data_IF_122590996596
#
_entry.id   IF_122590996596
#
_cell.length_a   1.000
_cell.length_b   1.000
_cell.length_c   1.000
_cell.angle_alpha   90.00
_cell.angle_beta   90.00
_cell.angle_gamma   90.00
#
_symmetry.space_group_name_H-M   'P 1'
#
loop_
_entity.id
_entity.type
_entity.pdbx_description
1 polymer ?
#
# COMPACT_ATOMS: atom_id res chain seq x y z
N UNK A 1 -10.18 12.04 -36.81
CA UNK A 1 -9.79 10.94 -36.08
C UNK A 1 -10.54 10.19 -35.32
N UNK A 2 -11.57 9.01 -36.02
CA UNK A 2 -12.41 8.17 -35.26
C UNK A 2 -12.00 7.03 -34.44
N UNK A 3 -11.96 7.25 -33.05
CA UNK A 3 -11.64 6.31 -32.00
C UNK A 3 -12.67 5.52 -31.85
N UNK A 4 -12.42 3.97 -32.22
CA UNK A 4 -13.29 3.12 -32.22
C UNK A 4 -13.26 2.89 -30.65
N UNK A 5 -14.34 2.56 -30.19
CA UNK A 5 -14.83 2.04 -28.35
C UNK A 5 -14.62 0.65 -29.09
N UNK A 6 -13.55 -0.30 -27.79
CA UNK A 6 -13.31 -1.40 -27.43
C UNK A 6 -14.36 -2.06 -26.41
N UNK A 7 -15.17 -2.37 -27.08
CA UNK A 7 -16.24 -2.70 -25.89
C UNK A 7 -15.41 -4.48 -25.47
N UNK A 8 -14.66 -4.74 -23.83
CA UNK A 8 -13.88 -6.18 -23.47
C UNK A 8 -15.75 -6.58 -23.35
N UNK A 9 -15.97 -8.01 -24.18
CA UNK A 9 -17.09 -8.85 -23.69
C UNK A 9 -16.30 -9.52 -22.68
N UNK A 10 -16.20 -9.71 -21.42
CA UNK A 10 -15.89 -10.54 -20.41
C UNK A 10 -17.13 -11.94 -20.37
N UNK A 11 -17.34 -12.47 -20.95
CA UNK A 11 -17.93 -13.55 -21.11
C UNK A 11 -17.25 -14.70 -20.93
N UNK A 12 -17.07 -14.93 -19.36
CA UNK A 12 -17.05 -16.48 -18.76
C UNK A 12 -18.10 -17.16 -18.23
N UNK A 13 -19.21 -17.34 -19.18
CA UNK A 13 -20.21 -18.53 -18.66
C UNK A 13 -19.98 -19.76 -18.68
N UNK A 14 -19.01 -20.15 -17.82
CA UNK A 14 -18.17 -21.62 -17.82
C UNK A 14 -19.85 -22.79 -17.20
N UNK A 15 -21.10 -22.83 -17.80
CA UNK A 15 -22.03 -24.07 -17.04
C UNK A 15 -21.31 -25.21 -18.21
N UNK A 16 -20.66 -25.56 -16.98
CA UNK A 16 -20.24 -27.34 -17.22
C UNK A 16 -21.52 -27.77 -16.40
N UNK A 17 -22.22 -28.49 -17.61
CA UNK A 17 -23.75 -29.37 -16.99
C UNK A 17 -23.17 -30.84 -16.93
N UNK A 18 -22.01 -30.85 -16.14
CA UNK A 18 -21.58 -32.67 -16.16
C UNK A 18 -23.14 -33.07 -15.02
N UNK A 19 -23.66 -33.60 -16.28
CA UNK A 19 -24.94 -34.72 -16.39
C UNK A 19 -24.40 -35.79 -15.63
N UNK A 20 -23.12 -36.25 -14.24
CA UNK A 20 -23.40 -37.32 -13.57
C UNK A 20 -23.86 -38.36 -12.86
N UNK A 21 -24.82 -39.24 -13.75
CA UNK A 21 -25.76 -39.93 -13.11
C UNK A 21 -24.78 -41.31 -12.04
N UNK A 22 -24.11 -40.51 -10.89
CA UNK A 22 -23.46 -41.77 -10.45
C UNK A 22 -24.82 -41.91 -8.85
N UNK A 23 -25.43 -42.64 -8.62
CA UNK A 23 -26.08 -42.70 -7.76
C UNK A 23 -24.59 -43.27 -6.68
N UNK A 24 -24.24 -42.17 -5.76
CA UNK A 24 -23.58 -43.10 -4.37
C UNK A 24 -24.33 -42.33 -3.45
N UNK A 25 -24.90 -43.03 -2.56
CA UNK A 25 -25.29 -43.12 -1.38
C UNK A 25 -24.48 -42.22 -0.48
N UNK A 26 -24.31 -40.97 -0.84
CA UNK A 26 -23.62 -40.18 0.69
C UNK A 26 -24.05 -39.98 1.76
N UNK A 27 -24.42 -40.91 2.61
CA UNK A 27 -25.06 -40.71 3.81
C UNK A 27 -24.92 -39.26 4.38
N UNK A 28 -23.21 -38.52 4.41
CA UNK A 28 -22.79 -37.51 4.79
C UNK A 28 -22.11 -36.74 4.06
N UNK A 29 -22.40 -35.38 3.38
CA UNK A 29 -21.89 -34.22 2.92
C UNK A 29 -20.60 -34.22 3.82
N UNK A 30 -19.18 -34.70 3.44
CA UNK A 30 -18.10 -34.16 4.46
C UNK A 30 -18.52 -32.62 4.58
N UNK A 31 -18.57 -31.95 5.77
CA UNK A 31 -18.71 -30.71 6.15
C UNK A 31 -17.73 -29.68 5.59
N UNK A 32 -17.91 -28.93 4.12
CA UNK A 32 -16.70 -27.89 3.64
C UNK A 32 -17.10 -26.69 4.42
N UNK A 33 -16.04 -26.11 5.41
CA UNK A 33 -15.80 -24.77 5.62
C UNK A 33 -15.34 -23.90 4.35
N UNK A 34 -16.47 -23.58 3.75
CA UNK A 34 -15.98 -22.31 2.67
C UNK A 34 -15.37 -21.22 2.99
N UNK A 35 -14.04 -21.06 3.18
CA UNK A 35 -13.71 -19.36 3.57
C UNK A 35 -14.00 -18.39 2.43
N UNK A 36 -14.87 -17.31 2.94
CA UNK A 36 -15.15 -16.58 1.78
C UNK A 36 -14.08 -15.82 1.17
N UNK A 37 -13.84 -16.11 0.34
CA UNK A 37 -13.15 -15.29 -1.04
C UNK A 37 -13.35 -14.05 -1.22
N UNK A 38 -13.00 -12.89 -0.46
CA UNK A 38 -13.53 -11.96 -1.25
C UNK A 38 -12.63 -10.91 -1.57
N UNK A 39 -12.55 -11.16 -3.01
CA UNK A 39 -12.43 -10.40 -4.68
C UNK A 39 -12.52 -9.16 -4.49
N UNK A 40 -11.90 -8.40 -3.32
CA UNK A 40 -11.92 -6.78 -3.33
C UNK A 40 -10.75 -6.54 -4.63
N UNK A 41 -11.00 -6.76 -5.27
CA UNK A 41 -10.11 -6.23 -6.80
C UNK A 41 -10.42 -5.37 -7.45
N UNK A 42 -12.00 -4.75 -6.93
CA UNK A 42 -11.97 -3.26 -7.62
C UNK A 42 -10.90 -2.51 -7.27
N UNK A 43 -10.40 -1.10 -8.32
CA UNK A 43 -9.51 -0.60 -8.28
C UNK A 43 -9.61 1.11 -7.14
N UNK A 44 -10.93 0.95 -7.05
CA UNK A 44 -11.46 2.04 -6.01
C UNK A 44 -11.86 1.14 -4.35
N UNK A 45 -11.15 0.17 -4.19
CA UNK A 45 -11.56 -0.19 -2.82
C UNK A 45 -10.07 -0.18 -2.19
N UNK A 46 -9.54 0.57 -1.40
CA UNK A 46 -8.21 0.25 -0.65
C UNK A 46 -8.00 -0.69 0.82
N UNK A 47 -9.44 -1.94 0.55
CA UNK A 47 -9.47 -2.99 1.53
C UNK A 47 -8.91 -4.28 0.74
N UNK A 48 -8.25 -4.83 2.04
CA UNK A 48 -7.44 -5.91 2.09
C UNK A 48 -8.62 -6.84 2.65
N UNK A 49 -9.20 -8.02 2.29
CA UNK A 49 -9.79 -9.36 2.81
C UNK A 49 -8.30 -10.29 3.31
N UNK A 50 -8.64 -10.96 4.78
CA UNK A 50 -8.21 -12.03 4.98
C UNK A 50 -9.23 -13.01 5.44
N UNK A 51 -9.43 -13.81 4.72
CA UNK A 51 -10.65 -15.24 5.55
C UNK A 51 -9.47 -16.76 6.11
N UNK A 52 -9.89 -16.91 7.07
CA UNK A 52 -9.65 -18.10 7.33
C UNK A 52 -10.76 -19.10 7.41
N UNK A 53 -10.53 -20.28 7.42
CA UNK A 53 -11.44 -21.59 7.91
C UNK A 53 -10.98 -22.86 8.51
N UNK A 54 -11.39 -23.03 9.45
CA UNK A 54 -10.88 -24.37 10.05
C UNK A 54 -11.92 -25.46 10.31
N UNK A 55 -11.23 -26.79 9.73
CA UNK A 55 -12.57 -27.57 9.43
C UNK A 55 -12.04 -28.54 10.53
N UNK A 56 -13.33 -29.48 11.53
CA UNK A 56 -12.91 -30.33 12.47
C UNK A 56 -14.02 -31.21 12.61
N UNK A 57 -13.69 -32.28 12.58
CA UNK A 57 -14.74 -33.69 12.76
C UNK A 57 -16.33 -32.94 13.17
N UNK A 58 -16.91 -32.50 12.11
CA UNK A 58 -18.49 -32.38 12.01
C UNK A 58 -18.61 -31.08 11.89
N UNK A 59 -17.56 -29.68 12.52
CA UNK A 59 -18.03 -28.80 12.87
C UNK A 59 -16.75 -27.65 12.19
N UNK A 60 -17.48 -27.07 10.77
CA UNK A 60 -16.79 -25.71 10.26
C UNK A 60 -16.81 -24.36 10.44
N UNK A 61 -15.83 -23.80 11.37
CA UNK A 61 -15.53 -22.46 11.50
C UNK A 61 -15.10 -21.92 10.55
N UNK A 62 -15.77 -20.86 9.98
CA UNK A 62 -14.79 -19.22 8.82
C UNK A 62 -15.13 -18.41 9.59
N UNK A 63 -14.06 -17.32 9.09
CA UNK A 63 -14.02 -16.27 10.02
C UNK A 63 -13.35 -15.29 8.89
N UNK A 64 -13.62 -13.75 8.64
CA UNK A 64 -12.94 -12.87 7.45
C UNK A 64 -13.02 -11.84 8.38
N UNK A 65 -11.96 -10.78 8.16
CA UNK A 65 -11.50 -9.62 8.51
C UNK A 65 -11.23 -8.63 7.61
N UNK A 66 -11.43 -7.43 7.29
CA UNK A 66 -11.30 -6.84 6.02
C UNK A 66 -10.03 -5.54 7.08
N UNK A 67 -8.98 -5.04 6.28
CA UNK A 67 -7.86 -4.17 6.55
C UNK A 67 -8.21 -3.10 5.49
N UNK A 68 -7.76 -1.54 5.56
CA UNK A 68 -7.59 -0.94 4.87
C UNK A 68 -6.07 -0.39 5.03
N UNK A 69 -5.97 -0.57 3.10
CA UNK A 69 -4.28 -0.31 3.21
C UNK A 69 -4.66 0.82 2.95
N UNK A 70 -3.59 1.45 4.34
CA UNK A 70 -3.11 3.17 4.64
C UNK A 70 -2.38 3.71 3.21
N UNK A 71 -1.54 2.69 2.36
CA UNK A 71 -1.17 3.12 1.62
C UNK A 71 -1.50 3.52 -0.09
N UNK A 72 -2.22 2.36 0.16
CA UNK A 72 -3.83 3.01 -1.20
C UNK A 72 -4.41 3.72 -1.34
N UNK A 73 -4.81 4.28 0.18
CA UNK A 73 -5.64 5.38 0.13
C UNK A 73 -4.60 6.67 0.10
N UNK A 74 -3.27 6.65 0.57
CA UNK A 74 -3.00 7.89 0.39
C UNK A 74 -2.55 8.29 -1.07
N UNK A 75 -2.16 7.14 -2.22
CA UNK A 75 -1.93 6.94 -3.31
C UNK A 75 -3.36 7.42 -4.01
N UNK A 76 -4.26 7.52 -3.62
CA UNK A 76 -5.70 7.96 -4.24
C UNK A 76 -6.19 9.44 -3.66
N UNK A 77 -5.43 9.73 -2.44
CA UNK A 77 -5.56 10.95 -2.10
C UNK A 77 -4.90 12.00 -2.92
N UNK A 78 -3.64 11.72 -3.17
CA UNK A 78 -2.83 12.13 -3.83
C UNK A 78 -3.31 12.26 -4.98
N UNK A 79 -3.43 11.21 -5.79
CA UNK A 79 -4.07 11.75 -7.11
C UNK A 79 -5.18 12.31 -7.20
N UNK A 80 -6.24 12.38 -6.65
CA UNK A 80 -7.38 13.34 -6.61
C UNK A 80 -6.62 14.63 -6.21
N UNK A 81 -5.87 14.95 -5.62
CA UNK A 81 -5.11 16.39 -5.07
C UNK A 81 -4.69 17.20 -6.79
N UNK A 82 -3.91 16.13 -7.08
CA UNK A 82 -3.41 16.08 -8.45
C UNK A 82 -3.99 16.64 -9.76
N UNK A 83 -5.67 15.79 -9.64
CA UNK A 83 -6.49 15.90 -10.77
C UNK A 83 -6.75 17.20 -10.26
N UNK A 84 -7.23 18.07 -9.31
CA UNK A 84 -7.46 18.99 -8.74
C UNK A 84 -6.58 20.29 -8.82
N UNK A 85 -5.46 19.78 -10.02
CA UNK A 85 -4.47 20.73 -9.82
C UNK A 85 -3.66 20.83 -8.40
N UNK A 86 -4.12 20.51 -7.50
CA UNK A 86 -3.65 21.02 -6.28
C UNK A 86 -1.89 20.10 -5.70
N UNK A 87 -0.97 20.43 -6.86
CA UNK A 87 0.14 19.68 -6.83
C UNK A 87 0.67 19.23 -5.83
N UNK A 88 1.42 20.35 -5.09
CA UNK A 88 2.16 20.46 -3.63
C UNK A 88 1.01 19.91 -2.20
N UNK A 89 -0.17 19.61 -2.51
CA UNK A 89 -0.91 19.03 -1.59
C UNK A 89 -0.66 17.93 -2.12
N UNK A 90 -0.61 17.23 -3.26
CA UNK A 90 -0.73 15.99 -3.68
C UNK A 90 0.70 15.30 -3.14
N UNK A 91 1.84 16.41 -2.99
CA UNK A 91 3.42 15.72 -3.08
C UNK A 91 3.26 15.58 -1.13
N UNK A 92 2.58 16.36 -0.71
CA UNK A 92 2.39 16.36 0.77
C UNK A 92 1.86 15.76 1.77
N UNK A 93 1.01 15.13 0.98
CA UNK A 93 0.29 13.62 1.49
C UNK A 93 1.12 12.37 1.15
N UNK A 94 1.45 12.24 -0.25
CA UNK A 94 3.08 11.24 0.06
C UNK A 94 3.71 11.25 0.63
N UNK A 95 4.63 12.49 1.60
CA UNK A 95 5.39 12.90 2.06
C UNK A 95 5.03 12.38 3.54
N UNK A 96 4.05 11.87 3.57
CA UNK A 96 3.83 11.23 5.12
C UNK A 96 4.81 9.98 5.73
N UNK A 97 4.80 9.48 4.48
CA UNK A 97 5.57 7.93 3.86
C UNK A 97 7.07 7.96 4.46
N UNK A 98 7.41 7.84 5.19
CA UNK A 98 8.86 7.78 5.60
C UNK A 98 10.02 7.75 4.08
N UNK A 99 9.50 6.54 3.62
CA UNK A 99 10.05 6.23 1.94
C UNK A 99 9.97 7.33 1.33
N UNK A 100 9.17 7.80 1.31
CA UNK A 100 9.05 9.13 0.24
C UNK A 100 9.81 10.47 0.68
N UNK A 101 9.26 10.53 2.07
CA UNK A 101 10.05 11.07 2.43
C UNK A 101 11.51 11.44 2.49
N UNK A 102 12.13 9.90 2.71
CA UNK A 102 13.60 9.87 2.47
C UNK A 102 13.87 10.30 1.11
N UNK A 103 13.28 9.46 0.37
CA UNK A 103 13.77 9.69 -1.29
C UNK A 103 13.73 11.06 -1.89
N UNK A 104 12.90 11.96 -1.35
CA UNK A 104 12.72 13.85 -1.38
C UNK A 104 13.85 14.25 -1.52
N UNK A 105 14.07 14.05 0.17
CA UNK A 105 14.97 14.93 0.56
C UNK A 105 16.40 14.47 -0.06
N UNK A 106 17.22 13.27 -0.49
CA UNK A 106 17.75 12.75 -1.18
C UNK A 106 17.73 13.17 -2.69
N UNK A 107 16.72 13.34 -3.12
CA UNK A 107 17.15 14.22 -4.42
C UNK A 107 16.79 15.45 -4.29
N UNK A 108 16.82 16.03 -2.86
CA UNK A 108 17.03 17.76 -3.10
C UNK A 108 15.73 18.57 -3.42
N UNK A 109 15.01 17.71 -3.71
CA UNK A 109 13.51 18.30 -3.50
C UNK A 109 12.94 18.04 -2.18
N UNK A 110 13.05 19.06 -0.99
CA UNK A 110 12.60 18.76 0.03
C UNK A 110 10.88 18.44 -0.20
N UNK A 111 9.84 17.75 0.87
CA UNK A 111 8.75 18.12 1.46
C UNK A 111 8.13 19.07 1.71
N UNK A 112 6.58 19.62 1.25
CA UNK A 112 6.46 21.21 1.60
C UNK A 112 5.89 20.86 3.52
N UNK A 113 6.89 21.64 3.88
CA UNK A 113 6.12 22.45 5.48
C UNK A 113 5.68 23.92 5.45
N UNK A 114 4.60 23.91 6.20
CA UNK A 114 4.32 25.38 6.79
C UNK A 114 4.00 26.02 5.30
N UNK A 115 3.80 25.57 4.17
CA UNK A 115 2.97 26.65 3.00
C UNK A 115 4.52 26.76 2.42
N UNK A 116 6.15 26.41 2.80
CA UNK A 116 6.83 26.47 2.51
C UNK A 116 7.86 25.07 1.35
N UNK A 117 8.26 25.39 0.22
CA UNK A 117 9.08 24.82 -0.90
C UNK A 117 10.68 24.72 -1.18
N UNK A 118 11.16 23.76 -1.41
CA UNK A 118 12.27 24.04 -1.27
C UNK A 118 13.40 24.02 -0.54
N UNK A 119 14.08 25.54 -1.23
CA UNK A 119 15.34 25.43 0.31
C UNK A 119 14.73 26.17 1.21
N UNK A 120 13.64 27.01 1.51
CA UNK A 120 13.39 27.35 2.36
C UNK A 120 12.36 26.12 3.42
N UNK A 121 12.25 24.52 2.63
CA UNK A 121 11.79 23.38 3.55
C UNK A 121 12.59 22.89 3.89
N UNK A 122 13.29 22.64 3.53
CA UNK A 122 14.62 21.92 4.08
C UNK A 122 15.16 22.76 5.02
N UNK A 123 15.02 24.27 5.04
CA UNK A 123 16.01 24.83 5.95
C UNK A 123 14.99 24.31 7.61
N UNK A 124 13.34 24.71 7.03
CA UNK A 124 12.71 24.28 8.11
C UNK A 124 12.93 22.92 8.79
N UNK A 125 12.85 21.81 7.83
CA UNK A 125 13.12 20.32 8.25
C UNK A 125 14.37 19.98 9.20
N UNK A 126 15.17 20.72 8.89
CA UNK A 126 16.72 20.71 9.76
C UNK A 126 16.19 21.54 11.40
N UNK A 127 15.13 22.78 11.28
CA UNK A 127 14.89 23.33 12.25
C UNK A 127 14.39 22.41 13.04
N UNK A 128 13.38 21.45 12.88
CA UNK A 128 12.26 20.75 13.09
C UNK A 128 12.42 19.69 12.69
N UNK A 129 13.30 18.78 13.03
CA UNK A 129 13.88 17.59 12.50
C UNK A 129 12.86 16.34 13.46
N UNK A 130 12.78 16.40 14.43
CA UNK A 130 11.67 15.65 15.49
C UNK A 130 10.40 15.36 14.31
N UNK A 131 10.11 16.27 13.63
CA UNK A 131 8.82 16.55 12.86
C UNK A 131 8.61 15.49 11.74
N UNK A 132 9.98 14.94 11.53
CA UNK A 132 10.20 14.20 10.45
C UNK A 132 9.44 12.83 10.65
N UNK A 133 8.57 12.19 9.64
CA UNK A 133 7.98 10.83 9.17
C UNK A 133 9.41 10.24 9.36
N UNK A 134 10.60 10.31 9.15
CA UNK A 134 11.53 9.34 9.01
C UNK A 134 12.69 10.12 10.26
N UNK A 135 11.96 10.25 11.55
CA UNK A 135 12.97 10.36 12.26
C UNK A 135 13.73 9.63 13.02
N UNK A 136 13.31 8.49 13.14
CA UNK A 136 13.99 7.56 13.75
C UNK A 136 15.16 6.85 12.95
N UNK A 137 14.79 6.53 11.45
CA UNK A 137 15.85 6.22 10.76
C UNK A 137 17.05 7.27 10.35
N UNK A 138 16.70 8.73 10.40
CA UNK A 138 17.32 9.43 10.44
C UNK A 138 18.68 9.58 11.67
N UNK A 139 18.01 9.18 12.83
CA UNK A 139 19.11 9.76 14.22
C UNK A 139 19.99 8.38 13.68
N UNK A 140 19.02 7.05 13.60
CA UNK A 140 20.44 6.00 13.47
C UNK A 140 21.50 6.70 12.18
N UNK A 141 20.99 6.65 11.41
CA UNK A 141 21.83 7.31 10.11
C UNK A 141 23.09 8.55 10.62
N UNK A 142 22.21 9.57 11.04
CA UNK A 142 23.30 10.52 11.60
C UNK A 142 24.26 9.81 12.94
N UNK A 143 23.99 8.78 13.87
CA UNK A 143 24.71 8.35 14.53
C UNK A 143 25.95 7.39 13.51
N UNK A 144 25.32 6.66 13.14
CA UNK A 144 26.49 6.01 12.23
C UNK A 144 27.44 6.92 11.56
N UNK A 145 26.92 7.85 10.69
CA UNK A 145 27.96 8.82 10.03
C UNK A 145 28.88 9.42 11.25
N UNK A 146 29.04 9.95 12.06
CA UNK A 146 29.63 9.84 13.39
C UNK A 146 30.89 9.18 13.61
N UNK A 147 30.15 7.89 13.69
CA UNK A 147 31.20 6.73 13.60
C UNK A 147 32.37 6.21 12.78
N UNK A 148 31.90 6.99 11.31
CA UNK A 148 32.77 6.95 10.03
C UNK A 148 33.22 7.98 9.92
N UNK A 149 33.49 9.38 10.31
CA UNK A 149 33.75 10.41 9.72
C UNK A 149 35.27 10.00 10.50
N UNK A 150 35.89 10.03 11.66
CA UNK A 150 36.83 9.98 12.67
C UNK A 150 37.89 9.00 11.58
N UNK A 151 37.35 7.86 10.90
CA UNK A 151 37.86 7.05 10.48
C UNK A 151 38.49 7.11 8.77
N UNK A 152 37.59 8.02 8.44
CA UNK A 152 37.98 8.90 6.93
C UNK A 152 39.11 9.51 6.89
N UNK A 153 38.86 10.53 7.75
CA UNK A 153 40.28 11.46 8.19
C UNK A 153 42.04 11.17 8.47
N UNK A 154 41.28 9.59 9.24
CA UNK A 154 43.05 8.77 9.63
C UNK A 154 43.55 8.31 7.99
N UNK A 155 42.89 7.85 6.66
CA UNK A 155 43.20 7.38 5.76
C UNK A 155 43.30 8.29 4.59
N UNK A 156 43.05 9.51 4.76
CA UNK A 156 43.81 10.34 3.99
C UNK A 156 45.23 11.30 4.12
N UNK A 157 45.77 11.06 5.12
CA UNK A 157 47.05 11.42 5.62
C UNK A 157 47.70 10.42 5.53
#
# INVERSE_FOLDING_TARGET
YTGGATTYESGSSSSSTTNNTSNSDIRSAPPTAGAPSYNSMTQDVCAVGASAGLQTFGVGVSGGKHFIDKNCERLKLARILNDFGMKVGAVAILCQDERVFEAMINAGTPCPIDGKIGKDAMALWKKYDFERPDYKAYIKRMKERKKVEPKLELHTR
#
